data_IF_167043164469
#
_entry.id   IF_167043164469
#
_cell.length_a   1.000
_cell.length_b   1.000
_cell.length_c   1.000
_cell.angle_alpha   90.00
_cell.angle_beta   90.00
_cell.angle_gamma   90.00
#
_symmetry.space_group_name_H-M   'P 1'
#
loop_
_entity.id
_entity.type
_entity.pdbx_description
1 polymer ?
#
# COMPACT_ATOMS: atom_id res chain seq x y z
N UNK A 1 3.41 59.46 -12.95
CA UNK A 1 4.19 58.45 -12.95
C UNK A 1 5.90 59.21 -13.66
N UNK A 2 6.75 58.40 -13.12
CA UNK A 2 8.47 58.62 -14.24
C UNK A 2 8.26 57.87 -15.10
N UNK A 3 8.93 58.09 -16.51
CA UNK A 3 9.62 56.73 -17.25
C UNK A 3 9.65 55.42 -16.15
N UNK A 4 10.74 55.51 -15.23
CA UNK A 4 11.13 54.57 -14.48
C UNK A 4 9.99 53.84 -13.60
N UNK A 5 9.02 54.52 -13.65
CA UNK A 5 7.96 53.73 -12.64
C UNK A 5 6.98 53.23 -13.67
N UNK A 6 7.06 53.12 -14.76
CA UNK A 6 6.30 52.75 -16.35
C UNK A 6 6.93 51.56 -16.51
N UNK A 7 8.17 51.78 -16.42
CA UNK A 7 9.36 50.71 -16.48
C UNK A 7 9.43 49.20 -15.40
N UNK A 8 9.00 49.62 -14.24
CA UNK A 8 8.83 48.87 -13.09
C UNK A 8 7.89 48.13 -12.95
N UNK A 9 6.58 48.71 -13.01
CA UNK A 9 5.40 48.39 -13.61
C UNK A 9 5.20 47.54 -14.31
N UNK A 10 5.72 47.89 -15.89
CA UNK A 10 5.86 46.84 -16.25
C UNK A 10 6.30 45.51 -16.29
N UNK A 11 7.26 45.27 -16.32
CA UNK A 11 8.54 44.35 -15.53
C UNK A 11 7.91 43.64 -14.65
N UNK A 12 7.31 44.03 -13.42
CA UNK A 12 6.19 43.44 -12.13
C UNK A 12 4.81 42.64 -13.25
N UNK A 13 4.36 43.36 -13.59
CA UNK A 13 2.82 42.68 -14.25
C UNK A 13 3.27 41.60 -15.72
N UNK A 14 5.08 41.57 -16.23
CA UNK A 14 4.74 40.29 -16.84
C UNK A 14 5.34 39.23 -16.10
N UNK A 15 6.41 39.96 -14.76
CA UNK A 15 6.87 38.69 -13.99
C UNK A 15 5.77 37.90 -13.43
N UNK A 16 4.02 38.76 -12.87
CA UNK A 16 3.25 38.01 -12.50
C UNK A 16 3.05 37.37 -13.34
N UNK A 17 2.41 37.74 -14.46
CA UNK A 17 1.94 36.51 -15.34
C UNK A 17 2.79 35.60 -16.04
N UNK A 18 3.89 35.35 -16.33
CA UNK A 18 4.87 34.39 -16.20
C UNK A 18 5.06 33.30 -15.30
N UNK A 19 4.81 33.93 -13.66
CA UNK A 19 4.36 33.03 -13.05
C UNK A 19 3.34 32.65 -12.60
N UNK A 20 1.81 33.28 -12.80
CA UNK A 20 0.47 32.34 -13.01
C UNK A 20 0.61 31.10 -13.97
N UNK A 21 1.53 31.79 -15.26
CA UNK A 21 1.18 30.93 -16.19
C UNK A 21 1.81 29.34 -15.82
N UNK A 22 3.52 29.71 -15.27
CA UNK A 22 4.24 28.49 -14.73
C UNK A 22 3.29 27.37 -13.80
N UNK A 23 2.76 28.11 -12.77
CA UNK A 23 1.49 27.46 -11.89
C UNK A 23 0.67 26.87 -12.65
N UNK A 24 -0.14 27.52 -13.07
CA UNK A 24 -1.07 26.51 -14.41
C UNK A 24 -0.70 25.65 -14.81
N UNK A 25 0.91 25.65 -15.42
CA UNK A 25 1.10 24.64 -16.22
C UNK A 25 1.44 23.60 -15.47
N UNK A 26 2.43 23.51 -14.22
CA UNK A 26 2.72 22.76 -13.42
C UNK A 26 1.41 21.89 -13.08
N UNK A 27 0.32 23.04 -12.26
CA UNK A 27 -0.63 22.08 -11.21
C UNK A 27 -1.59 21.40 -12.37
N UNK A 28 -1.93 21.68 -13.77
CA UNK A 28 -2.78 21.51 -14.96
C UNK A 28 -1.82 20.47 -15.31
N UNK A 29 -0.50 20.25 -14.88
CA UNK A 29 -0.14 19.05 -15.79
C UNK A 29 0.07 17.81 -15.35
N UNK A 30 0.33 18.13 -13.47
CA UNK A 30 0.16 17.30 -12.66
C UNK A 30 -0.97 15.87 -12.71
N UNK A 31 -2.49 17.23 -13.23
CA UNK A 31 -3.78 16.81 -12.86
C UNK A 31 -4.08 15.79 -14.25
N UNK A 32 -3.43 16.28 -15.24
CA UNK A 32 -3.31 15.54 -17.04
C UNK A 32 -2.83 14.26 -16.51
N UNK A 33 -1.64 14.02 -16.48
CA UNK A 33 -0.69 12.98 -16.08
C UNK A 33 -1.27 11.80 -15.00
N UNK A 34 -1.57 11.96 -14.20
CA UNK A 34 -2.57 11.77 -12.97
C UNK A 34 -4.00 11.17 -13.52
N UNK A 35 -4.50 11.29 -14.26
CA UNK A 35 -5.96 10.42 -14.94
C UNK A 35 -5.45 9.07 -15.51
N UNK A 36 -6.43 8.11 -15.32
CA UNK A 36 -6.67 6.63 -15.61
C UNK A 36 -6.79 6.71 -17.09
N UNK A 37 -6.75 7.82 -17.87
CA UNK A 37 -6.99 7.64 -19.29
C UNK A 37 -5.10 7.90 -20.02
N UNK A 38 -4.55 8.87 -19.21
CA UNK A 38 -3.59 9.24 -19.51
C UNK A 38 -2.33 7.86 -19.45
N UNK A 39 -2.74 7.27 -17.46
CA UNK A 39 -1.71 6.12 -17.80
C UNK A 39 -2.22 5.19 -18.19
N UNK A 40 -3.12 5.23 -18.95
CA UNK A 40 -3.82 3.83 -20.16
C UNK A 40 -3.61 4.03 -21.69
N UNK A 41 -3.09 5.02 -21.53
CA UNK A 41 -2.62 5.53 -23.73
C UNK A 41 -2.16 4.63 -23.77
N UNK A 42 -0.78 4.48 -22.56
CA UNK A 42 -0.08 2.98 -23.46
C UNK A 42 -0.86 1.87 -23.42
N UNK A 43 -0.59 1.19 -24.38
CA UNK A 43 -1.16 -0.44 -24.47
C UNK A 43 -1.20 -1.35 -23.35
N UNK A 44 0.34 -1.01 -23.14
CA UNK A 44 0.83 -2.54 -21.98
C UNK A 44 0.58 -1.66 -20.83
N UNK A 45 -0.27 -0.93 -19.87
CA UNK A 45 -0.78 -0.45 -19.26
C UNK A 45 -2.26 -0.83 -19.45
N UNK A 46 -2.83 -1.10 -20.24
CA UNK A 46 -4.28 -1.89 -20.04
C UNK A 46 -4.35 -3.14 -19.51
N UNK A 47 -3.32 -3.92 -19.58
CA UNK A 47 -3.11 -5.52 -18.38
C UNK A 47 -3.15 -5.14 -17.10
N UNK A 48 -2.41 -4.18 -16.38
CA UNK A 48 -2.37 -4.12 -15.19
C UNK A 48 -3.57 -3.37 -14.78
N UNK A 49 -4.06 -2.40 -15.49
CA UNK A 49 -5.43 -1.74 -15.10
C UNK A 49 -6.39 -3.05 -15.26
N UNK A 50 -6.90 -4.25 -16.12
CA UNK A 50 -7.30 -5.03 -16.24
C UNK A 50 -7.23 -5.64 -14.63
N UNK A 51 -6.01 -6.12 -13.88
CA UNK A 51 -5.90 -6.71 -12.84
C UNK A 51 -6.06 -5.89 -11.80
N UNK A 52 -6.14 -4.93 -11.52
CA UNK A 52 -7.10 -3.56 -10.87
C UNK A 52 -7.93 -3.95 -10.61
N UNK A 53 -8.84 -4.02 -11.51
CA UNK A 53 -10.18 -3.97 -11.73
C UNK A 53 -10.99 -5.66 -11.16
N UNK A 54 -9.48 -6.52 -11.00
CA UNK A 54 -9.69 -7.69 -10.26
C UNK A 54 -9.11 -8.09 -9.05
N UNK A 55 -8.68 -7.09 -8.66
CA UNK A 55 -8.41 -6.92 -7.21
C UNK A 55 -8.83 -7.02 -6.10
N UNK A 56 -8.75 -7.45 -5.05
CA UNK A 56 -9.52 -7.17 -3.65
C UNK A 56 -9.36 -5.25 -3.69
N UNK A 57 -8.37 -4.51 -3.72
CA UNK A 57 -8.85 -3.02 -4.10
C UNK A 57 -9.76 -2.15 -4.72
N UNK A 58 -10.23 -3.09 -5.61
CA UNK A 58 -11.68 -2.82 -6.45
C UNK A 58 -12.42 -2.81 -5.79
N UNK A 59 -13.99 -1.93 -5.60
CA UNK A 59 -15.39 -1.80 -5.44
C UNK A 59 -15.03 -1.88 -3.90
N UNK A 60 -13.82 -2.58 -3.13
CA UNK A 60 -13.73 -2.82 -1.58
C UNK A 60 -14.01 -1.53 -0.51
N UNK A 61 -13.29 -0.13 -1.61
CA UNK A 61 -13.07 0.90 -0.68
C UNK A 61 -14.03 1.44 -0.93
N UNK A 62 -15.39 1.35 -1.19
CA UNK A 62 -16.64 2.53 -1.63
C UNK A 62 -16.43 3.37 -2.97
N UNK A 63 -15.02 3.35 -3.04
CA UNK A 63 -14.72 4.27 -4.43
C UNK A 63 -13.59 3.09 -4.79
N UNK A 64 -13.48 3.60 -6.14
CA UNK A 64 -12.65 1.91 -6.95
C UNK A 64 -11.60 3.17 -6.92
N UNK A 65 -10.51 3.00 -6.50
CA UNK A 65 -9.10 3.82 -6.61
C UNK A 65 -8.49 3.73 -8.05
N UNK A 66 -8.31 4.54 -8.77
CA UNK A 66 -7.26 4.78 -9.84
C UNK A 66 -5.78 4.72 -9.77
N UNK A 67 -5.15 4.60 -11.21
CA UNK A 67 -3.45 4.43 -10.81
C UNK A 67 -2.95 5.24 -10.27
N UNK A 68 -3.05 6.47 -10.31
CA UNK A 68 -2.80 7.78 -9.23
C UNK A 68 -2.72 7.50 -7.99
N UNK A 69 -4.06 6.99 -6.80
CA UNK A 69 -3.89 6.86 -5.81
C UNK A 69 -3.14 5.72 -5.00
N UNK A 70 -2.56 4.92 -5.81
CA UNK A 70 -1.55 3.82 -5.33
C UNK A 70 0.16 4.54 -5.93
N UNK A 71 0.08 4.88 -7.04
CA UNK A 71 1.45 4.58 -8.06
C UNK A 71 1.71 6.26 -7.52
N UNK A 72 1.00 7.57 -7.16
CA UNK A 72 1.84 9.20 -7.24
C UNK A 72 1.33 9.86 -5.85
N UNK A 73 2.32 10.39 -5.11
CA UNK A 73 2.28 11.13 -4.30
C UNK A 73 0.77 12.00 -4.21
N UNK A 74 -0.24 12.17 -3.00
CA UNK A 74 -1.31 12.73 -3.67
C UNK A 74 -1.17 13.76 -2.14
N UNK A 75 -1.88 14.84 -2.91
CA UNK A 75 -2.05 16.14 -1.61
C UNK A 75 -1.09 17.32 -1.87
N UNK A 76 -0.91 17.91 -1.58
CA UNK A 76 0.05 19.64 -1.73
C UNK A 76 0.81 19.67 -0.81
N UNK A 77 0.95 19.10 0.54
CA UNK A 77 2.29 18.57 1.15
C UNK A 77 3.31 17.74 0.09
N UNK A 78 2.56 16.79 -0.75
CA UNK A 78 3.49 15.72 -1.46
C UNK A 78 3.72 16.01 -2.90
N UNK A 79 3.58 17.50 -3.15
CA UNK A 79 2.89 17.81 -4.74
C UNK A 79 4.26 17.86 -5.23
N UNK A 80 5.26 18.14 -4.35
CA UNK A 80 7.04 18.15 -5.04
C UNK A 80 7.27 16.71 -5.50
N UNK A 81 6.95 15.37 -4.34
CA UNK A 81 7.10 13.83 -4.94
C UNK A 81 6.37 14.00 -6.17
N UNK A 82 4.94 14.15 -5.91
CA UNK A 82 4.09 14.27 -7.51
C UNK A 82 4.72 14.27 -8.71
N UNK A 83 5.13 15.69 -8.86
CA UNK A 83 6.05 16.28 -9.74
C UNK A 83 6.96 15.25 -10.51
N UNK A 84 8.00 14.84 -9.15
CA UNK A 84 9.27 13.97 -9.49
C UNK A 84 9.25 12.85 -10.10
N UNK A 85 7.45 12.57 -9.51
CA UNK A 85 7.63 10.88 -9.52
C UNK A 85 7.08 10.86 -11.41
N UNK A 86 6.31 11.93 -11.65
CA UNK A 86 6.22 11.97 -12.91
C UNK A 86 7.25 12.60 -14.28
N UNK A 87 8.35 13.38 -13.57
CA UNK A 87 9.32 13.90 -14.54
C UNK A 87 10.77 12.68 -14.37
N UNK A 88 10.79 12.51 -13.04
CA UNK A 88 11.71 11.27 -13.23
C UNK A 88 11.15 9.73 -13.48
N UNK A 89 10.19 9.24 -12.97
CA UNK A 89 9.95 7.46 -13.16
C UNK A 89 8.99 7.88 -14.51
N UNK A 90 8.29 8.97 -14.51
CA UNK A 90 7.36 9.16 -15.58
C UNK A 90 8.38 8.79 -17.31
N UNK A 91 9.34 9.44 -17.30
CA UNK A 91 10.06 10.09 -18.18
C UNK A 91 10.61 8.28 -18.39
N UNK A 92 11.51 8.13 -17.61
CA UNK A 92 11.68 6.54 -17.34
C UNK A 92 11.06 5.24 -18.19
N UNK A 93 9.95 5.41 -17.35
CA UNK A 93 8.78 4.79 -18.28
C UNK A 93 8.13 4.78 -19.62
N UNK A 94 8.60 6.22 -19.94
CA UNK A 94 8.16 6.28 -21.55
C UNK A 94 9.23 6.02 -22.15
N UNK A 95 10.20 6.20 -21.71
CA UNK A 95 11.61 5.53 -22.51
C UNK A 95 11.56 4.38 -22.77
N UNK A 96 11.47 3.33 -21.67
CA UNK A 96 11.28 1.99 -21.72
C UNK A 96 10.70 1.39 -22.76
N UNK A 97 8.97 1.96 -22.12
CA UNK A 97 8.05 1.96 -23.46
C UNK A 97 8.44 1.82 -25.12
N UNK A 98 9.04 2.89 -25.04
CA UNK A 98 9.73 3.17 -26.61
C UNK A 98 10.73 2.13 -27.03
N UNK A 99 11.72 2.12 -26.24
CA UNK A 99 12.72 0.73 -26.70
C UNK A 99 12.59 -0.63 -26.38
N UNK A 100 11.66 -1.02 -25.67
CA UNK A 100 11.26 -2.25 -25.19
C UNK A 100 9.56 -2.73 -25.52
N UNK A 101 9.52 -4.03 -25.91
CA UNK A 101 8.14 -4.55 -26.73
C UNK A 101 7.58 -5.38 -25.57
N UNK A 102 6.36 -4.42 -25.72
CA UNK A 102 5.39 -4.45 -25.03
C UNK A 102 3.66 -5.33 -25.49
N UNK A 103 3.72 -5.36 -26.90
CA UNK A 103 2.62 -5.78 -28.02
C UNK A 103 1.91 -6.83 -27.48
N UNK A 104 2.42 -7.70 -26.41
CA UNK A 104 1.71 -9.02 -25.83
C UNK A 104 1.88 -9.05 -24.25
N UNK A 105 0.91 -9.69 -23.87
CA UNK A 105 1.27 -9.73 -22.71
C UNK A 105 2.50 -11.08 -21.89
N UNK A 106 2.33 -12.10 -22.98
CA UNK A 106 3.77 -12.58 -22.61
C UNK A 106 5.10 -11.75 -22.76
N UNK A 107 5.61 -11.06 -23.48
CA UNK A 107 6.59 -9.94 -23.90
C UNK A 107 6.19 -8.97 -22.23
N UNK A 108 5.32 -8.52 -21.86
CA UNK A 108 5.12 -7.83 -20.78
C UNK A 108 5.65 -8.73 -19.52
N UNK A 109 5.36 -9.68 -19.69
CA UNK A 109 5.35 -10.79 -18.31
C UNK A 109 7.13 -10.71 -18.45
N UNK A 110 7.76 -11.10 -19.37
CA UNK A 110 9.31 -11.09 -19.55
C UNK A 110 10.01 -9.96 -18.78
N UNK A 111 8.76 -8.74 -18.07
CA UNK A 111 9.71 -7.34 -17.46
C UNK A 111 8.90 -6.97 -16.25
N UNK A 112 8.08 -8.41 -16.30
CA UNK A 112 7.12 -7.82 -15.08
C UNK A 112 7.92 -7.70 -14.00
N UNK A 113 8.69 -8.62 -13.21
CA UNK A 113 9.18 -8.55 -12.11
C UNK A 113 9.82 -7.34 -11.99
N UNK A 114 10.66 -6.81 -13.16
CA UNK A 114 11.93 -5.65 -13.20
C UNK A 114 10.70 -4.65 -12.89
N UNK A 115 9.38 -4.11 -13.56
CA UNK A 115 8.41 -3.30 -13.19
C UNK A 115 7.67 -3.24 -11.86
N UNK A 116 7.56 -4.69 -11.59
CA UNK A 116 7.25 -4.40 -10.46
C UNK A 116 7.60 -4.26 -9.06
N UNK A 117 9.20 -4.51 -9.41
CA UNK A 117 10.07 -4.26 -8.13
C UNK A 117 10.12 -2.30 -8.24
N UNK A 118 10.47 -1.95 -9.25
CA UNK A 118 10.72 -0.10 -9.58
C UNK A 118 9.57 0.33 -9.23
N UNK A 119 7.86 -0.11 -9.52
CA UNK A 119 7.04 0.39 -8.73
C UNK A 119 7.19 0.45 -7.07
N UNK A 120 7.34 -0.86 -6.42
CA UNK A 120 7.75 -0.87 -4.96
C UNK A 120 9.03 -0.29 -4.50
N UNK A 121 10.21 -0.15 -5.35
CA UNK A 121 11.19 0.72 -4.74
C UNK A 121 10.91 2.06 -4.76
N UNK A 122 9.30 2.78 -5.65
CA UNK A 122 9.12 4.11 -5.55
C UNK A 122 7.97 4.00 -4.29
N UNK A 123 6.97 3.10 -4.05
CA UNK A 123 6.33 2.77 -3.20
C UNK A 123 7.23 2.62 -1.45
N UNK A 124 8.27 2.31 -1.47
CA UNK A 124 9.07 2.12 -0.11
C UNK A 124 9.65 3.79 -0.02
N UNK A 125 10.55 4.36 -1.00
CA UNK A 125 10.84 5.74 -1.39
C UNK A 125 10.17 6.85 -0.74
N UNK A 126 9.13 7.11 -0.58
CA UNK A 126 7.78 7.89 0.13
C UNK A 126 7.20 6.88 1.26
N UNK A 127 7.74 6.29 1.99
CA UNK A 127 6.83 5.93 2.91
C UNK A 127 5.85 5.29 2.78
N UNK A 128 5.37 4.51 1.71
CA UNK A 128 4.24 4.25 1.56
C UNK A 128 2.53 5.04 1.88
N UNK A 129 3.09 6.52 1.55
CA UNK A 129 2.67 7.50 1.73
C UNK A 129 1.07 7.53 1.14
N UNK A 130 0.97 6.67 -0.23
CA UNK A 130 -0.58 6.56 -0.66
C UNK A 130 -1.29 5.56 -0.13
N UNK A 131 -0.75 4.30 0.21
CA UNK A 131 -1.43 3.13 1.14
C UNK A 131 -1.55 3.88 2.76
N UNK A 132 -0.95 4.90 3.32
CA UNK A 132 -1.37 5.21 4.49
C UNK A 132 -2.50 6.55 4.31
N UNK A 133 -2.40 6.94 3.46
CA UNK A 133 -3.99 8.17 3.05
C UNK A 133 -5.22 7.13 3.11
N UNK A 134 -5.52 6.23 2.85
CA UNK A 134 -6.38 5.32 2.95
C UNK A 134 -6.29 4.27 4.61
N UNK A 135 -5.35 3.50 4.58
CA UNK A 135 -5.34 2.60 5.92
C UNK A 135 -4.35 3.37 6.86
N UNK A 136 -4.84 4.04 7.49
CA UNK A 136 -4.65 5.29 8.72
C UNK A 136 -4.73 4.88 10.10
N UNK A 137 -5.23 3.17 10.54
CA UNK A 137 -5.21 2.54 11.43
C UNK A 137 -5.41 1.26 10.51
N UNK A 138 -4.32 0.79 10.42
CA UNK A 138 -4.49 -0.63 10.65
C UNK A 138 -4.73 -1.67 11.08
N UNK A 139 -5.52 -2.45 11.05
CA UNK A 139 -5.71 -3.57 11.95
C UNK A 139 -5.53 -5.45 11.69
N UNK A 140 -4.61 -5.78 11.59
CA UNK A 140 -3.68 -6.88 11.29
C UNK A 140 -4.39 -7.71 11.77
N UNK A 141 -5.09 -9.20 11.31
CA UNK A 141 -5.39 -10.10 11.82
C UNK A 141 -4.39 -11.14 12.76
N UNK A 142 -4.50 -11.95 13.63
CA UNK A 142 -3.76 -12.43 14.27
C UNK A 142 -2.45 -11.55 15.38
N UNK A 143 -1.81 -12.56 15.99
CA UNK A 143 -0.78 -11.85 17.25
C UNK A 143 0.35 -11.86 16.59
N UNK A 144 1.06 -12.65 15.40
CA UNK A 144 2.45 -12.59 14.93
C UNK A 144 1.59 -11.20 13.79
N UNK A 145 0.81 -11.08 12.79
CA UNK A 145 0.87 -9.63 11.90
C UNK A 145 0.85 -8.59 12.83
N UNK A 146 0.22 -8.64 14.07
CA UNK A 146 -0.04 -7.58 15.21
C UNK A 146 1.43 -7.11 15.45
N UNK A 147 2.60 -8.14 15.68
CA UNK A 147 3.95 -7.74 16.26
C UNK A 147 4.50 -7.54 15.15
N UNK A 148 4.12 -7.91 13.95
CA UNK A 148 5.47 -7.14 12.45
C UNK A 148 4.52 -6.08 12.49
N UNK A 149 3.34 -5.16 12.21
CA UNK A 149 3.01 -4.20 12.60
C UNK A 149 3.61 -3.19 13.14
N UNK A 150 3.62 -3.79 14.64
CA UNK A 150 4.58 -3.18 15.64
C UNK A 150 5.64 -2.80 15.52
N UNK A 151 6.52 -3.31 14.80
CA UNK A 151 7.94 -3.55 14.34
C UNK A 151 8.28 -2.45 13.41
N UNK A 152 6.87 -2.10 12.97
CA UNK A 152 6.90 -1.03 11.25
C UNK A 152 7.51 0.48 12.26
N UNK A 153 6.55 0.70 13.23
CA UNK A 153 6.69 1.99 14.40
C UNK A 153 8.61 2.04 14.74
N UNK A 154 8.96 0.97 14.99
CA UNK A 154 10.74 1.24 15.69
C UNK A 154 11.72 0.78 14.72
N UNK A 155 11.14 -0.20 13.81
CA UNK A 155 12.26 -0.64 12.30
C UNK A 155 12.17 0.29 11.26
N UNK A 156 10.83 1.17 10.99
CA UNK A 156 11.38 2.03 9.92
C UNK A 156 10.68 1.04 8.53
N UNK A 157 10.34 -0.01 8.59
CA UNK A 157 9.74 -0.79 7.64
C UNK A 157 8.03 0.07 7.05
N UNK A 158 8.29 -0.06 5.71
CA UNK A 158 7.03 0.18 4.93
C UNK A 158 6.40 -0.55 4.53
N UNK A 159 4.81 -0.27 4.18
CA UNK A 159 3.81 -1.31 3.73
C UNK A 159 4.25 -1.92 2.94
N UNK A 160 5.01 -1.74 1.91
CA UNK A 160 5.20 -2.78 0.55
C UNK A 160 6.71 -3.67 0.77
N UNK A 161 7.34 -3.73 2.16
CA UNK A 161 8.23 -4.07 2.61
C UNK A 161 7.92 -5.81 2.89
N UNK A 162 6.47 -6.10 3.13
CA UNK A 162 5.76 -7.23 3.12
C UNK A 162 4.87 -7.25 2.48
N UNK A 163 3.91 -6.66 1.94
CA UNK A 163 2.97 -6.50 0.83
C UNK A 163 2.76 -6.08 -0.49
N UNK A 164 3.96 -7.18 -0.86
CA UNK A 164 4.54 -6.73 -2.36
C UNK A 164 3.07 -7.04 -3.57
N UNK A 165 2.31 -8.13 -3.64
CA UNK A 165 1.33 -9.37 -4.50
C UNK A 165 0.08 -8.59 -4.47
N UNK A 166 -0.36 -7.32 -4.18
CA UNK A 166 -1.59 -6.33 -3.89
C UNK A 166 -2.53 -6.49 -4.61
N UNK A 167 -2.02 -6.10 -5.68
CA UNK A 167 -2.92 -5.99 -6.93
C UNK A 167 -2.70 -6.32 -8.02
N UNK A 168 -1.78 -6.21 -8.58
CA UNK A 168 -1.34 -6.93 -9.75
C UNK A 168 -0.89 -8.23 -10.04
N UNK A 169 -0.97 -8.88 -11.22
CA UNK A 169 -0.90 -10.44 -10.73
C UNK A 169 1.02 -10.59 -10.35
N UNK A 170 1.09 -11.71 -9.65
CA UNK A 170 2.26 -11.91 -8.71
C UNK A 170 3.41 -12.00 -9.70
N UNK A 171 4.29 -12.20 -8.87
CA UNK A 171 5.72 -11.87 -9.01
C UNK A 171 6.27 -12.37 -7.76
N UNK A 172 7.26 -12.90 -8.09
CA UNK A 172 8.31 -13.04 -6.87
C UNK A 172 8.83 -11.51 -5.90
N UNK A 173 8.67 -12.18 -5.02
CA UNK A 173 8.90 -10.96 -3.79
C UNK A 173 10.42 -10.25 -3.77
N UNK A 174 10.79 -9.21 -3.75
CA UNK A 174 12.05 -8.65 -3.76
C UNK A 174 12.13 -8.08 -2.31
N UNK A 175 13.47 -8.34 -1.46
CA UNK A 175 14.00 -7.58 -0.12
C UNK A 175 14.35 -6.20 -1.00
N UNK A 176 13.48 -5.27 -0.69
CA UNK A 176 13.45 -3.68 -1.05
C UNK A 176 14.87 -2.84 -0.33
N UNK A 177 15.23 -3.73 1.15
CA UNK A 177 16.46 -2.91 1.80
C UNK A 177 17.84 -3.57 1.21
N UNK A 178 17.90 -5.21 0.65
CA UNK A 178 18.89 -5.43 0.13
C UNK A 178 19.05 -4.62 -1.32
N UNK A 179 17.59 -4.72 -1.99
CA UNK A 179 18.03 -4.18 -3.29
C UNK A 179 18.64 -2.85 -3.60
N UNK A 180 17.94 -1.93 -2.72
CA UNK A 180 18.91 -0.43 -1.75
C UNK A 180 19.92 -0.55 -1.91
N UNK A 181 20.56 -1.04 -0.70
CA UNK A 181 21.71 -1.42 -0.26
C UNK A 181 22.87 -2.23 -1.47
N UNK A 182 22.49 -2.75 -2.68
CA UNK A 182 23.40 -3.49 -3.36
C UNK A 182 23.17 -2.81 -4.90
N UNK A 183 22.36 -1.75 -4.80
CA UNK A 183 22.13 -0.66 -6.06
C UNK A 183 21.61 -1.71 -7.21
N UNK A 184 20.78 -3.07 -7.00
CA UNK A 184 20.09 -3.78 -7.84
C UNK A 184 19.16 -4.71 -7.24
N UNK A 185 18.41 -5.29 -8.10
CA UNK A 185 17.22 -6.24 -7.79
C UNK A 185 17.39 -7.46 -6.82
N UNK A 186 17.33 -7.60 -5.76
CA UNK A 186 17.64 -8.66 -5.03
C UNK A 186 16.34 -9.63 -4.91
N UNK A 187 16.04 -11.04 -4.80
CA UNK A 187 15.03 -11.39 -4.31
C UNK A 187 14.77 -11.89 -3.12
N UNK A 188 13.76 -11.92 -2.56
CA UNK A 188 13.73 -12.60 -1.05
C UNK A 188 13.54 -14.01 -1.38
N UNK A 189 14.07 -14.55 -0.05
CA UNK A 189 14.48 -16.21 0.20
C UNK A 189 13.16 -16.40 -0.25
N UNK A 190 12.95 -17.82 -1.23
CA UNK A 190 11.39 -18.30 -1.02
C UNK A 190 11.52 -19.20 0.44
N UNK A 191 9.85 -18.60 1.45
CA UNK A 191 9.99 -19.27 2.36
C UNK A 191 9.40 -20.33 2.07
N UNK A 192 10.45 -21.72 2.11
CA UNK A 192 10.25 -23.02 2.23
C UNK A 192 9.32 -23.17 3.71
N UNK A 193 8.46 -23.11 3.13
CA UNK A 193 7.47 -23.72 4.44
C UNK A 193 7.74 -24.77 4.89
N UNK A 194 8.26 -24.84 5.73
CA UNK A 194 8.85 -25.32 7.25
C UNK A 194 8.16 -24.86 8.13
N UNK A 195 7.15 -24.98 8.12
CA UNK A 195 6.36 -25.17 9.85
C UNK A 195 7.08 -25.87 10.49
N UNK A 196 7.57 -25.81 11.08
CA UNK A 196 7.71 -26.36 12.23
C UNK A 196 6.84 -26.42 13.34
N UNK A 197 6.19 -27.52 12.95
CA UNK A 197 5.13 -27.86 13.96
C UNK A 197 6.07 -28.25 15.25
N UNK A 198 5.56 -27.22 16.31
CA UNK A 198 6.09 -27.24 17.77
C UNK A 198 5.55 -28.30 18.00
N UNK A 199 6.07 -29.11 17.73
CA UNK A 199 5.84 -30.87 19.05
C UNK A 199 5.54 -29.91 20.14
N UNK A 200 4.72 -29.85 20.74
CA UNK A 200 3.80 -29.81 22.21
C UNK A 200 4.34 -31.28 23.30
N UNK A 201 5.77 -31.54 23.09
CA UNK A 201 5.92 -32.56 24.08
C UNK A 201 5.53 -32.36 25.51
N UNK A 202 4.49 -33.21 25.87
CA UNK A 202 3.91 -33.49 27.11
C UNK A 202 4.52 -34.37 28.16
N UNK A 203 5.97 -34.07 28.09
CA UNK A 203 6.16 -34.94 29.40
C UNK A 203 5.00 -35.53 30.67
N UNK A 204 4.66 -36.53 30.57
CA UNK A 204 4.38 -37.41 31.64
C UNK A 204 4.72 -37.03 33.31
N UNK A 205 3.21 -37.49 34.08
CA UNK A 205 3.48 -38.09 35.23
C UNK A 205 3.60 -36.97 36.44
N UNK A 206 2.75 -36.76 37.23
CA UNK A 206 2.61 -37.84 38.91
C UNK A 206 1.32 -38.50 39.19
N UNK A 207 1.25 -39.53 39.91
CA UNK A 207 0.58 -40.42 40.10
C UNK A 207 -0.08 -39.65 41.66
N UNK A 208 -1.33 -40.22 41.92
CA UNK A 208 -1.51 -41.60 43.41
C UNK A 208 -3.15 -41.28 43.45
N UNK A 209 -3.47 -42.58 43.73
CA UNK A 209 -4.48 -43.09 44.12
C UNK A 209 -5.49 -42.91 44.56
N UNK A 210 -6.75 -43.21 44.84
CA UNK A 210 -7.42 -44.08 45.82
C UNK A 210 -9.01 -42.77 46.57
N UNK A 211 -9.77 -43.10 46.71
CA UNK A 211 -10.74 -44.17 46.98
C UNK A 211 -12.46 -43.65 46.83
N UNK A 212 -12.86 -44.50 46.81
CA UNK A 212 -14.63 -44.44 46.49
C UNK A 212 -15.35 -43.63 47.45
N UNK A 213 -16.34 -43.24 47.20
CA UNK A 213 -17.68 -43.95 47.62
C UNK A 213 -18.65 -43.03 46.87
N UNK A 214 -20.17 -43.43 46.80
CA UNK A 214 -21.29 -43.43 46.01
C UNK A 214 -21.84 -41.78 47.00
N UNK A 215 -22.80 -41.57 46.17
CA UNK A 215 -24.29 -41.24 46.49
C UNK A 215 -24.78 -40.43 45.40
N UNK A 216 -25.73 -41.13 44.88
CA UNK A 216 -26.97 -40.50 44.54
C UNK A 216 -27.67 -39.48 45.09
N UNK A 217 -28.68 -38.71 44.35
CA UNK A 217 -29.83 -38.27 44.50
C UNK A 217 -30.23 -36.87 43.96
N UNK A 218 -31.00 -37.52 43.37
CA UNK A 218 -32.25 -36.52 42.08
C UNK A 218 -32.52 -35.33 43.14
N UNK A 219 -32.86 -33.87 42.98
CA UNK A 219 -34.42 -32.99 42.43
C UNK A 219 -34.29 -31.98 41.39
N UNK A 220 -34.98 -32.02 40.23
CA UNK A 220 -35.04 -31.15 40.04
C UNK A 220 -36.19 -30.05 40.10
N UNK A 221 -36.36 -28.90 41.00
CA UNK A 221 -37.22 -27.77 40.32
C UNK A 221 -37.00 -26.65 40.14
N UNK A 222 -36.91 -25.78 38.64
CA UNK A 222 -37.62 -25.16 38.49
C UNK A 222 -38.95 -24.22 39.31
N UNK A 223 -39.20 -23.68 40.26
CA UNK A 223 -40.34 -22.05 40.06
C UNK A 223 -40.16 -21.25 41.11
N UNK A 224 -40.46 -20.48 39.85
CA UNK A 224 -41.61 -18.52 40.91
C UNK A 224 -40.47 -17.59 40.87
N UNK A 225 -40.94 -16.58 39.83
CA UNK A 225 -40.28 -14.93 39.87
C UNK A 225 -41.07 -14.78 40.87
N UNK A 226 -40.87 -13.53 40.77
CA UNK A 226 -41.18 -12.38 41.19
C UNK A 226 -41.73 -11.67 42.51
N UNK A 227 -40.87 -11.13 43.39
CA UNK A 227 -41.53 -9.69 43.37
C UNK A 227 -40.14 -8.78 43.58
N UNK A 228 -40.27 -7.54 42.84
CA UNK A 228 -41.00 -6.07 43.46
C UNK A 228 -39.42 -5.42 43.77
N UNK A 229 -39.62 -4.26 42.78
CA UNK A 229 -39.60 -2.83 43.30
C UNK A 229 -38.02 -2.18 43.60
N UNK A 230 -38.26 -1.07 42.44
CA UNK A 230 -38.32 0.19 42.59
C UNK A 230 -36.71 0.58 42.18
N UNK A 231 -35.92 1.42 41.34
CA UNK A 231 -36.09 2.87 41.23
C UNK A 231 -34.92 3.44 40.79
N UNK A 232 -34.03 3.70 39.63
CA UNK A 232 -34.06 4.91 38.67
C UNK A 232 -32.95 5.51 39.28
N UNK A 233 -31.33 5.16 38.74
CA UNK A 233 -30.85 6.59 38.64
C UNK A 233 -29.48 6.31 36.96
#
# INVERSE_FOLDING_TARGET
MTRLQKGSIGTLLTGALLGIVLVAVVFGGEAALSTEEFCTSCHSMTYPQAELKQSTHYGALGVNPGCKDCHIPQGIENFHLAVATHAIDGARELYLELVNDYSTLEKFNERRLEMAHDARMNLKKWDSITCRTCHKKPAPPGESAQAEHKKMETEGATCIDCHQNLVHEEVPMTDLNASIAQGKLVLKPEDDGDDEEADEDEDEETEEADDSSDSESASSSDNSDDEDDNNDE
#
